data_IF_003465229036
#
_entry.id   IF_003465229036
#
_cell.length_a   1.000
_cell.length_b   1.000
_cell.length_c   1.000
_cell.angle_alpha   90.00
_cell.angle_beta   90.00
_cell.angle_gamma   90.00
#
_symmetry.space_group_name_H-M   'P 1'
#
loop_
_entity.id
_entity.type
_entity.pdbx_description
1 polymer ?
#
# COMPACT_ATOMS: atom_id res chain seq x y z
N UNK A 1 40.56 2.05 13.97
CA UNK A 1 39.45 1.50 14.12
C UNK A 1 38.02 1.43 13.76
N UNK A 2 37.58 1.21 12.81
CA UNK A 2 36.23 1.19 11.52
C UNK A 2 35.35 0.75 12.96
N UNK A 3 34.58 1.71 13.02
CA UNK A 3 33.23 1.01 13.52
C UNK A 3 32.23 1.67 12.03
N UNK A 4 31.60 0.82 10.83
CA UNK A 4 30.48 0.98 10.55
C UNK A 4 28.97 1.63 10.97
N UNK A 5 28.72 2.56 10.21
CA UNK A 5 27.26 2.99 10.77
C UNK A 5 26.30 2.49 10.09
N UNK A 6 25.54 1.77 10.30
CA UNK A 6 24.51 0.81 10.00
C UNK A 6 23.46 1.77 9.19
N UNK A 7 23.23 1.26 7.80
CA UNK A 7 22.51 2.20 7.19
C UNK A 7 20.90 1.69 7.66
N UNK A 8 20.04 2.39 6.92
CA UNK A 8 18.66 2.33 7.50
C UNK A 8 17.73 2.74 8.41
N UNK A 9 17.70 4.28 8.64
CA UNK A 9 16.78 5.33 8.96
C UNK A 9 15.80 5.36 7.88
N UNK A 10 15.27 4.40 7.08
CA UNK A 10 13.85 5.15 6.95
C UNK A 10 12.73 5.51 7.42
N UNK A 11 13.07 6.56 8.41
CA UNK A 11 11.91 7.05 9.05
C UNK A 11 11.05 7.98 8.46
N UNK A 12 10.53 7.42 6.97
CA UNK A 12 9.71 8.53 5.81
C UNK A 12 8.42 8.59 7.12
N UNK A 13 8.29 9.27 7.98
CA UNK A 13 7.51 10.00 8.16
C UNK A 13 6.51 10.42 6.74
N UNK A 14 4.59 9.66 7.30
CA UNK A 14 4.23 9.85 5.72
C UNK A 14 3.55 11.27 5.97
N UNK A 15 3.93 11.69 4.87
CA UNK A 15 3.70 13.79 5.25
C UNK A 15 1.86 13.42 5.03
N UNK A 16 1.53 13.65 5.85
CA UNK A 16 -0.04 14.48 6.40
C UNK A 16 -0.86 13.69 5.17
N UNK A 17 -1.02 12.24 4.72
CA UNK A 17 -1.99 11.17 4.21
C UNK A 17 -2.71 10.82 5.48
N UNK A 18 -3.90 11.00 4.99
CA UNK A 18 -4.99 9.73 5.71
C UNK A 18 -4.65 8.15 6.20
N UNK A 19 -3.76 7.49 7.11
CA UNK A 19 -3.32 6.11 7.11
C UNK A 19 -4.47 5.88 8.23
N UNK A 20 -5.08 4.64 7.90
CA UNK A 20 -6.06 3.45 8.21
C UNK A 20 -5.52 2.25 8.30
N UNK A 21 -5.65 1.87 9.42
CA UNK A 21 -5.46 0.00 9.68
C UNK A 21 -6.51 -0.34 9.59
N UNK A 22 -6.77 -1.96 8.50
CA UNK A 22 -8.13 -2.66 8.64
C UNK A 22 -7.47 -3.94 8.98
N UNK A 23 -8.35 -4.50 9.57
CA UNK A 23 -8.24 -6.15 10.25
C UNK A 23 -8.43 -6.95 9.05
N UNK A 24 -8.15 -8.39 8.88
CA UNK A 24 -8.71 -8.91 7.82
C UNK A 24 -9.06 -9.63 8.64
N UNK A 25 -9.87 -10.73 7.95
CA UNK A 25 -10.79 -12.12 8.39
C UNK A 25 -9.61 -13.35 9.06
N UNK A 26 -8.83 -13.02 8.33
CA UNK A 26 -7.24 -13.76 8.68
C UNK A 26 -6.40 -13.61 10.07
N UNK A 27 -7.18 -12.78 10.70
CA UNK A 27 -6.40 -11.90 11.79
C UNK A 27 -5.11 -10.74 11.62
N UNK A 28 -4.87 -11.27 10.10
CA UNK A 28 -3.79 -10.22 9.98
C UNK A 28 -4.24 -8.59 9.74
N UNK A 29 -3.76 -7.23 10.07
CA UNK A 29 -3.67 -5.59 10.01
C UNK A 29 -3.10 -5.24 8.71
N UNK A 30 -3.79 -5.02 7.98
CA UNK A 30 -3.38 -3.91 6.68
C UNK A 30 -3.18 -2.69 7.04
N UNK A 31 -2.25 -1.95 6.62
CA UNK A 31 -1.95 -0.39 6.92
C UNK A 31 -1.93 0.06 5.42
N UNK A 32 -3.26 1.33 5.09
CA UNK A 32 -3.18 1.84 4.44
C UNK A 32 -2.85 3.29 4.21
N UNK A 33 -2.56 3.74 3.39
CA UNK A 33 -2.04 4.91 3.43
C UNK A 33 -2.67 5.69 1.98
N UNK A 34 -3.37 7.01 2.74
CA UNK A 34 -3.90 7.53 1.34
C UNK A 34 -3.35 8.64 0.75
N UNK A 35 -2.78 9.05 -0.44
CA UNK A 35 -1.74 10.42 -0.46
C UNK A 35 -2.28 11.22 -1.79
N UNK A 36 -2.03 12.53 -2.06
CA UNK A 36 -2.35 13.38 -3.06
C UNK A 36 -3.83 13.52 -3.21
N UNK A 37 -4.68 13.80 -2.12
CA UNK A 37 -5.69 14.03 -2.55
C UNK A 37 -6.59 12.67 -3.02
N UNK A 38 -6.34 11.92 -2.23
CA UNK A 38 -6.93 10.24 -2.64
C UNK A 38 -6.22 10.37 -4.57
N UNK A 39 -5.41 10.73 -4.93
CA UNK A 39 -4.54 10.11 -6.40
C UNK A 39 -3.98 9.17 -5.80
N UNK A 40 -3.35 8.36 -5.03
CA UNK A 40 -2.62 7.83 -4.99
C UNK A 40 -3.27 6.64 -3.43
N UNK A 41 -3.04 5.54 -3.42
CA UNK A 41 -3.42 4.18 -1.98
C UNK A 41 -2.19 3.74 -2.37
N UNK A 42 -1.45 3.22 -1.24
CA UNK A 42 -0.33 2.38 -0.54
C UNK A 42 -1.47 1.64 0.44
N UNK A 43 -1.10 0.21 -0.28
CA UNK A 43 -1.66 -0.87 0.81
C UNK A 43 -0.94 -2.02 1.54
N UNK A 44 -0.25 -1.93 2.65
CA UNK A 44 1.00 -2.55 3.33
C UNK A 44 0.27 -3.59 3.99
N UNK A 45 0.66 -4.95 3.93
CA UNK A 45 0.64 -6.21 4.75
C UNK A 45 2.33 -6.94 5.12
N UNK A 46 2.35 -7.80 4.03
CA UNK A 46 3.76 -8.69 3.62
C UNK A 46 4.24 -8.43 2.33
N UNK A 47 3.54 -7.75 1.34
CA UNK A 47 3.93 -6.87 0.08
C UNK A 47 3.32 -5.50 0.63
N UNK A 48 3.57 -4.91 -1.02
CA UNK A 48 3.19 -3.40 -0.87
C UNK A 48 2.32 -2.76 -2.01
N UNK A 49 1.04 -2.89 -2.14
CA UNK A 49 0.75 -2.82 -3.59
C UNK A 49 0.41 -1.49 -3.58
N UNK A 50 0.58 -0.50 -4.82
CA UNK A 50 0.50 1.24 -4.98
C UNK A 50 -0.56 0.79 -6.03
N UNK A 51 -1.46 1.75 -5.59
CA UNK A 51 -2.60 2.02 -6.69
C UNK A 51 -2.79 3.43 -6.63
N UNK A 52 -2.39 3.63 -8.86
CA UNK A 52 -3.15 5.09 -8.98
C UNK A 52 -4.93 5.60 -8.77
N UNK A 53 -5.29 6.36 -8.23
CA UNK A 53 -6.45 6.52 -8.48
C UNK A 53 -7.11 7.87 -9.62
N UNK A 54 -7.58 7.40 -10.18
CA UNK A 54 -8.31 8.85 -11.32
C UNK A 54 -9.97 8.95 -11.20
N UNK A 55 -10.71 9.81 -10.19
CA UNK A 55 -11.74 9.90 -9.58
C UNK A 55 -12.02 8.79 -8.77
N UNK A 56 -13.01 7.95 -8.61
CA UNK A 56 -13.13 6.60 -8.34
C UNK A 56 -12.73 5.40 -8.51
N UNK A 57 -11.91 5.11 -9.51
CA UNK A 57 -11.37 4.54 -10.67
C UNK A 57 -10.12 3.94 -9.81
N UNK A 58 -9.57 2.69 -9.12
CA UNK A 58 -8.62 2.61 -8.31
C UNK A 58 -7.88 1.49 -9.06
N UNK A 59 -6.23 1.61 -10.25
CA UNK A 59 -5.65 0.74 -10.84
C UNK A 59 -4.65 0.41 -9.79
N UNK A 60 -4.04 -1.02 -10.36
CA UNK A 60 -2.83 -1.59 -9.65
C UNK A 60 -1.60 -1.03 -10.93
N UNK A 61 -0.39 -0.06 -9.96
CA UNK A 61 0.80 0.53 -10.45
C UNK A 61 1.61 -0.42 -10.55
N UNK A 62 1.60 -0.66 -9.10
CA UNK A 62 2.44 -1.87 -8.99
C UNK A 62 2.71 -2.19 -7.71
N UNK A 63 3.66 -3.78 -7.51
CA UNK A 63 3.40 -4.71 -5.81
C UNK A 63 4.98 -4.37 -5.95
N UNK A 64 5.35 -4.36 -4.59
CA UNK A 64 6.67 -4.45 -4.23
C UNK A 64 6.45 -5.41 -2.90
N UNK A 65 8.19 -5.85 -3.01
CA UNK A 65 7.91 -7.28 -1.81
C UNK A 65 9.01 -6.49 -0.48
N UNK A 66 8.95 -7.36 0.75
CA UNK A 66 9.63 -6.73 1.92
C UNK A 66 10.83 -6.11 1.71
N UNK A 67 11.59 -5.76 0.69
CA UNK A 67 12.78 -5.07 0.31
C UNK A 67 12.60 -4.06 -0.62
N UNK A 68 11.41 -3.93 -0.69
CA UNK A 68 11.09 -3.00 -2.20
C UNK A 68 11.77 -2.88 -3.22
N UNK A 69 11.39 -4.19 -3.63
CA UNK A 69 11.55 -4.45 -5.23
C UNK A 69 10.34 -4.93 -5.75
N UNK A 70 10.23 -4.16 -7.14
CA UNK A 70 9.19 -4.55 -8.24
C UNK A 70 9.04 -5.85 -8.11
N UNK A 71 7.83 -6.49 -7.92
CA UNK A 71 7.27 -8.21 -8.55
C UNK A 71 6.43 -8.16 -9.30
N UNK A 72 6.44 -9.28 -10.07
CA UNK A 72 4.83 -9.74 -10.32
C UNK A 72 4.19 -10.02 -9.73
N UNK A 73 2.79 -10.07 -9.15
CA UNK A 73 2.17 -10.95 -8.35
C UNK A 73 1.00 -10.38 -8.68
N UNK A 74 -0.52 -11.60 -8.31
CA UNK A 74 -2.11 -11.17 -8.57
C UNK A 74 -2.27 -10.31 -7.12
N UNK A 75 -3.47 -9.84 -7.15
CA UNK A 75 -3.82 -8.99 -6.16
C UNK A 75 -4.71 -10.18 -4.92
N UNK A 76 -4.67 -9.89 -4.00
CA UNK A 76 -5.26 -10.75 -3.38
C UNK A 76 -6.81 -10.48 -3.05
N UNK A 77 -7.55 -11.05 -2.97
CA UNK A 77 -8.97 -11.26 -3.36
C UNK A 77 -9.76 -10.18 -1.47
N UNK A 78 -8.43 -10.11 -1.12
CA UNK A 78 -9.44 -8.86 0.16
C UNK A 78 -9.21 -7.72 -0.18
N UNK A 79 -8.22 -7.34 -0.90
CA UNK A 79 -7.78 -5.98 -1.88
C UNK A 79 -9.60 -5.34 -2.56
N UNK A 80 -9.83 -5.90 -3.30
CA UNK A 80 -11.03 -5.46 -3.98
C UNK A 80 -12.20 -4.88 -2.91
N UNK A 81 -12.73 -5.79 -2.29
CA UNK A 81 -13.66 -5.52 -0.55
C UNK A 81 -12.94 -4.69 -0.10
N UNK A 82 -12.05 -4.22 0.15
CA UNK A 82 -11.54 -2.92 0.85
C UNK A 82 -11.28 -1.73 0.01
N UNK A 83 -10.69 -1.57 -1.36
CA UNK A 83 -10.87 -0.97 -1.90
C UNK A 83 -12.42 -0.20 -2.26
N UNK A 84 -13.39 -0.87 -2.49
CA UNK A 84 -14.82 -0.41 -2.57
C UNK A 84 -15.32 -0.14 -1.24
N UNK A 85 -14.53 -0.26 0.24
CA UNK A 85 -15.13 0.49 1.09
C UNK A 85 -14.52 1.80 1.03
N UNK A 86 -13.24 1.58 1.09
CA UNK A 86 -13.00 3.15 0.75
C UNK A 86 -13.62 4.25 -1.02
N UNK A 87 -14.72 3.87 -1.15
CA UNK A 87 -15.40 4.21 -1.94
C UNK A 87 -15.25 4.33 -3.66
N UNK A 88 -13.98 3.39 -3.82
CA UNK A 88 -13.21 3.20 -4.98
C UNK A 88 -13.78 1.80 -5.97
N UNK A 89 -13.76 1.72 -7.12
CA UNK A 89 -14.26 1.02 -8.03
C UNK A 89 -12.86 0.50 -9.23
N UNK A 90 -13.06 -0.41 -10.09
CA UNK A 90 -12.40 -0.82 -11.17
C UNK A 90 -10.65 -1.41 -10.66
N UNK A 91 -10.83 -2.20 -9.60
CA UNK A 91 -9.67 -2.96 -9.96
C UNK A 91 -9.45 -4.05 -10.78
N UNK A 92 -8.66 -3.22 -11.76
CA UNK A 92 -8.43 -3.84 -12.94
C UNK A 92 -6.77 -4.14 -12.81
N UNK A 93 -6.56 -5.71 -12.43
CA UNK A 93 -4.94 -6.42 -12.61
C UNK A 93 -4.63 -5.97 -14.16
#
# INVERSE_FOLDING_TARGET
MLRVQSAADYSTKPNSGDELSVDLEDGRTAHIEITGNRARIDVRLDRHWVFGVNGNDAKLVMVLNENEQRIDDDLPGWIEPLLQRLGLEGVDA
#
